data_IF_003380930452
#
_entry.id   IF_003380930452
#
_cell.length_a   1.000
_cell.length_b   1.000
_cell.length_c   1.000
_cell.angle_alpha   90.00
_cell.angle_beta   90.00
_cell.angle_gamma   90.00
#
_symmetry.space_group_name_H-M   'P 1'
#
loop_
_entity.id
_entity.type
_entity.pdbx_description
1 polymer ?
#
# COMPACT_ATOMS: atom_id res chain seq x y z
N UNK A 1 -28.40 -6.38 -11.98
CA UNK A 1 -28.04 -5.86 -10.88
C UNK A 1 -27.17 -5.46 -10.87
N UNK A 2 -26.47 -4.28 -10.95
CA UNK A 2 -25.32 -3.53 -10.20
C UNK A 2 -25.17 -3.28 -9.16
N UNK A 3 -25.16 -4.06 -8.18
CA UNK A 3 -25.02 -3.54 -6.72
C UNK A 3 -24.12 -2.25 -6.82
N UNK A 4 -24.92 -1.20 -6.11
CA UNK A 4 -23.96 0.21 -6.09
C UNK A 4 -23.29 0.03 -4.83
N UNK A 5 -22.16 -0.99 -4.43
CA UNK A 5 -21.42 -0.74 -3.50
C UNK A 5 -20.35 0.48 -3.48
N UNK A 6 -20.64 0.98 -2.98
CA UNK A 6 -19.16 2.25 -2.96
C UNK A 6 -18.27 1.76 -2.24
N UNK A 7 -17.82 0.43 -2.30
CA UNK A 7 -16.77 -0.01 -1.89
C UNK A 7 -15.23 0.12 -1.95
N UNK A 8 -14.63 0.76 -0.93
CA UNK A 8 -13.02 0.68 -1.51
C UNK A 8 -12.37 -0.32 -2.40
N UNK A 9 -11.99 0.55 -3.30
CA UNK A 9 -11.20 -0.32 -4.49
C UNK A 9 -9.77 -0.06 -5.04
N UNK A 10 -9.09 -1.27 -4.47
CA UNK A 10 -7.95 -0.45 -5.45
C UNK A 10 -7.16 -1.64 -6.80
N UNK A 11 -7.36 -0.61 -7.59
CA UNK A 11 -6.82 -1.21 -9.21
C UNK A 11 -5.06 -1.26 -9.47
N UNK A 12 -4.76 -2.36 -9.73
CA UNK A 12 -3.36 -2.35 -10.46
C UNK A 12 -3.54 -3.00 -11.42
N UNK A 13 -3.13 -2.28 -12.45
CA UNK A 13 -2.40 -3.07 -14.09
C UNK A 13 -0.80 -3.47 -13.71
N UNK A 14 -0.64 -4.49 -14.58
CA UNK A 14 0.74 -5.47 -14.45
C UNK A 14 0.73 -5.47 -15.70
N UNK A 15 1.95 -5.33 -16.09
CA UNK A 15 2.15 -5.52 -18.03
C UNK A 15 3.72 -6.13 -17.35
N UNK A 16 3.30 -7.30 -18.01
CA UNK A 16 4.47 -8.31 -18.09
C UNK A 16 4.62 -8.71 -19.71
N UNK A 17 6.15 -8.61 -20.29
CA UNK A 17 6.68 -8.60 -20.94
C UNK A 17 7.34 -9.87 -21.20
N UNK A 18 7.38 -10.70 -22.22
CA UNK A 18 8.17 -12.28 -22.25
C UNK A 18 9.26 -12.01 -22.99
N UNK A 19 10.63 -12.32 -22.63
CA UNK A 19 11.93 -11.86 -22.28
C UNK A 19 12.21 -12.69 -24.24
N UNK A 20 11.73 -13.74 -24.57
CA UNK A 20 12.00 -14.82 -26.01
C UNK A 20 10.92 -13.99 -26.92
N UNK A 21 9.55 -14.04 -26.93
CA UNK A 21 8.67 -13.67 -27.79
C UNK A 21 8.37 -11.90 -27.88
N UNK A 22 8.90 -10.87 -26.85
CA UNK A 22 8.55 -9.75 -26.91
C UNK A 22 7.22 -9.70 -26.54
N UNK A 23 5.95 -10.46 -26.15
CA UNK A 23 4.97 -10.50 -26.48
C UNK A 23 4.18 -9.71 -24.78
N UNK A 24 3.55 -8.46 -24.78
CA UNK A 24 2.86 -8.51 -23.88
C UNK A 24 1.69 -8.82 -23.34
N UNK A 25 1.51 -9.56 -22.36
CA UNK A 25 0.35 -9.56 -21.42
C UNK A 25 -0.14 -8.69 -20.32
N UNK A 26 -1.17 -8.05 -20.54
CA UNK A 26 -2.17 -6.92 -19.46
C UNK A 26 -2.88 -7.98 -18.16
N UNK A 27 -2.61 -7.64 -17.24
CA UNK A 27 -3.00 -8.37 -16.17
C UNK A 27 -3.71 -7.14 -15.36
N UNK A 28 -5.17 -7.45 -15.09
CA UNK A 28 -5.78 -6.46 -13.72
C UNK A 28 -5.89 -6.93 -12.62
N UNK A 29 -4.94 -6.28 -11.63
CA UNK A 29 -5.45 -6.74 -10.31
C UNK A 29 -6.79 -5.96 -9.73
N UNK A 30 -7.53 -6.55 -8.61
CA UNK A 30 -8.71 -5.71 -8.45
C UNK A 30 -8.86 -6.24 -6.54
N UNK A 31 -8.60 -5.43 -6.10
CA UNK A 31 -8.89 -5.63 -4.56
C UNK A 31 -10.14 -4.56 -4.10
N UNK A 32 -10.63 -5.40 -3.96
CA UNK A 32 -12.52 -5.02 -3.43
C UNK A 32 -12.58 -5.18 -2.20
N UNK A 33 -12.41 -4.25 -1.22
CA UNK A 33 -12.64 -4.41 0.16
C UNK A 33 -14.24 -4.14 0.28
N UNK A 34 -14.92 -5.26 0.91
CA UNK A 34 -16.64 -4.94 0.89
C UNK A 34 -17.14 -4.36 2.48
N UNK A 35 -17.00 -3.69 2.19
CA UNK A 35 -17.46 -2.89 4.00
C UNK A 35 -18.67 -3.73 4.58
N UNK A 36 -19.48 -4.04 4.34
CA UNK A 36 -20.98 -4.83 4.96
C UNK A 36 -20.00 -6.12 5.46
N UNK A 37 -19.47 -7.21 5.18
CA UNK A 37 -18.87 -7.76 5.41
C UNK A 37 -17.38 -7.81 6.14
N UNK A 38 -16.68 -7.04 6.26
CA UNK A 38 -15.36 -6.04 6.37
C UNK A 38 -14.67 -7.42 5.99
N UNK A 39 -14.58 -7.76 4.86
CA UNK A 39 -13.99 -8.77 4.32
C UNK A 39 -12.96 -8.22 2.59
N UNK A 40 -11.92 -8.75 2.68
CA UNK A 40 -11.17 -8.58 1.12
C UNK A 40 -11.69 -9.94 0.24
N UNK A 41 -11.96 -9.17 -1.20
CA UNK A 41 -11.88 -10.02 -2.22
C UNK A 41 -10.90 -9.27 -3.23
N UNK A 42 -9.70 -10.43 -4.21
CA UNK A 42 -9.25 -10.21 -4.81
C UNK A 42 -9.58 -10.91 -6.21
N UNK A 43 -9.26 -10.12 -6.93
CA UNK A 43 -9.36 -10.86 -8.76
C UNK A 43 -8.20 -10.20 -9.67
N UNK A 44 -8.14 -11.35 -10.26
CA UNK A 44 -7.25 -11.17 -11.56
C UNK A 44 -7.97 -11.40 -13.05
N UNK A 45 -8.08 -9.99 -14.16
CA UNK A 45 -9.12 -9.83 -14.71
C UNK A 45 -9.99 -9.72 -14.42
N UNK A 46 -11.11 -11.04 -15.03
CA UNK A 46 -12.66 -11.73 -14.69
C UNK A 46 -12.38 -13.05 -13.36
N UNK A 47 -11.45 -13.49 -12.79
CA UNK A 47 -11.09 -14.62 -12.40
C UNK A 47 -10.40 -14.22 -10.63
N UNK A 48 -11.55 -14.84 -10.17
CA UNK A 48 -11.51 -14.51 -8.52
C UNK A 48 -10.78 -15.39 -8.09
N UNK A 49 -9.60 -14.73 -7.39
CA UNK A 49 -8.03 -15.10 -7.04
C UNK A 49 -8.15 -15.74 -5.19
N UNK A 50 -9.04 -14.69 -4.63
CA UNK A 50 -9.08 -15.20 -3.17
C UNK A 50 -10.14 -14.56 -2.48
N UNK A 51 -11.67 -15.14 -1.83
CA UNK A 51 -11.93 -14.19 -0.97
C UNK A 51 -12.37 -14.69 0.32
N UNK A 52 -11.68 -13.47 0.81
CA UNK A 52 -11.49 -13.89 2.81
C UNK A 52 -12.19 -14.28 3.08
N UNK A 53 -13.75 -14.47 2.92
CA UNK A 53 -14.61 -14.90 3.64
C UNK A 53 -14.28 -16.48 3.83
N UNK A 54 -14.77 -16.94 1.88
CA UNK A 54 -14.57 -18.50 2.02
C UNK A 54 -13.54 -18.66 2.09
N UNK A 55 -12.53 -18.27 2.20
CA UNK A 55 -11.02 -19.02 2.23
C UNK A 55 -10.41 -19.23 3.55
N UNK A 56 -11.06 -18.03 4.50
CA UNK A 56 -10.94 -18.04 6.05
C UNK A 56 -12.17 -18.59 6.92
N UNK A 57 -12.89 -18.15 6.30
CA UNK A 57 -14.43 -19.55 6.94
C UNK A 57 -14.31 -20.57 7.81
N UNK A 58 -13.30 -21.63 6.89
CA UNK A 58 -13.01 -23.09 6.83
C UNK A 58 -11.47 -23.04 8.56
N UNK A 59 -10.90 -21.90 8.18
CA UNK A 59 -9.62 -21.55 8.80
C UNK A 59 -9.54 -20.35 10.08
N UNK A 60 -9.79 -20.32 10.76
CA UNK A 60 -9.74 -19.45 11.68
C UNK A 60 -8.04 -19.60 11.78
N UNK A 61 -7.45 -20.35 11.83
CA UNK A 61 -6.03 -20.20 12.72
C UNK A 61 -5.30 -19.74 11.64
N UNK A 62 -5.11 -19.71 10.16
CA UNK A 62 -4.63 -18.96 8.70
C UNK A 62 -5.13 -17.44 9.17
N UNK A 63 -6.70 -17.27 9.44
CA UNK A 63 -7.16 -15.95 9.76
C UNK A 63 -6.36 -14.88 10.67
N UNK A 64 -5.95 -15.63 11.77
CA UNK A 64 -5.04 -15.11 12.87
C UNK A 64 -3.94 -14.97 12.46
N UNK A 65 -3.23 -15.60 11.67
CA UNK A 65 -1.96 -15.37 11.37
C UNK A 65 -1.79 -14.31 10.28
N UNK A 66 -2.78 -14.13 9.08
CA UNK A 66 -2.88 -13.07 8.22
C UNK A 66 -3.06 -11.34 8.93
N UNK A 67 -4.08 -11.56 9.67
CA UNK A 67 -4.00 -10.41 10.56
C UNK A 67 -3.09 -10.14 11.70
N UNK A 68 -2.08 -10.58 12.39
CA UNK A 68 -1.07 -10.51 12.83
C UNK A 68 0.21 -10.36 12.01
N UNK A 69 0.09 -10.49 10.71
CA UNK A 69 1.43 -9.90 9.63
C UNK A 69 0.98 -8.65 9.47
N UNK A 70 -0.53 -8.46 9.27
CA UNK A 70 -0.84 -7.14 8.36
C UNK A 70 -0.56 -6.51 9.68
N UNK A 71 -0.69 -6.35 11.05
CA UNK A 71 -0.47 -5.41 12.10
C UNK A 71 0.78 -5.24 12.11
N UNK A 72 1.76 -6.33 11.99
CA UNK A 72 2.76 -6.21 11.62
C UNK A 72 3.60 -4.97 10.95
N UNK A 73 3.15 -5.29 10.08
CA UNK A 73 3.27 -4.39 8.54
C UNK A 73 2.98 -3.06 9.15
N UNK A 74 1.75 -3.09 9.25
CA UNK A 74 1.27 -1.64 9.47
C UNK A 74 2.03 -1.37 10.68
N UNK A 75 2.54 -1.65 11.93
CA UNK A 75 3.14 -0.95 12.79
C UNK A 75 4.62 -0.26 12.18
N UNK A 76 5.17 -2.08 11.42
CA UNK A 76 6.77 -0.81 10.99
C UNK A 76 6.47 -0.05 9.98
N UNK A 77 5.75 -0.36 9.13
CA UNK A 77 5.51 1.02 8.01
C UNK A 77 5.10 2.65 9.04
N UNK A 78 4.52 2.23 9.64
CA UNK A 78 4.42 3.88 10.80
C UNK A 78 5.72 4.23 11.53
N UNK A 79 6.82 3.08 11.96
CA UNK A 79 8.31 3.37 12.27
C UNK A 79 8.62 4.11 11.53
N UNK A 80 8.74 3.51 10.01
CA UNK A 80 9.54 3.68 9.06
C UNK A 80 9.22 5.77 8.34
N UNK A 81 7.69 5.83 8.64
CA UNK A 81 7.15 6.51 7.96
C UNK A 81 7.77 8.25 8.75
N UNK A 82 7.40 7.92 10.52
CA UNK A 82 7.83 8.56 11.79
C UNK A 82 9.57 9.16 11.57
N UNK A 83 10.10 7.87 11.14
CA UNK A 83 12.15 8.07 11.04
C UNK A 83 12.18 9.31 9.65
N UNK A 84 11.20 8.85 8.67
CA UNK A 84 11.34 10.07 7.38
C UNK A 84 10.98 11.35 7.61
N UNK A 85 9.97 11.60 8.54
CA UNK A 85 9.60 13.00 8.94
C UNK A 85 10.31 13.69 9.79
N UNK A 86 10.72 12.85 10.79
CA UNK A 86 11.88 12.91 11.44
C UNK A 86 13.42 13.59 10.55
N UNK A 87 13.61 12.72 9.80
CA UNK A 87 15.15 13.41 8.86
C UNK A 87 14.67 14.35 7.99
N UNK A 88 13.34 14.60 7.59
CA UNK A 88 13.11 15.39 6.56
C UNK A 88 13.13 17.07 7.66
N UNK A 89 12.73 16.95 8.79
CA UNK A 89 12.74 18.35 9.70
C UNK A 89 13.47 18.53 9.95
N UNK A 90 14.57 17.56 10.47
CA UNK A 90 16.13 17.60 11.06
C UNK A 90 17.00 18.20 9.77
N UNK A 91 17.06 18.00 8.37
CA UNK A 91 17.26 18.76 7.01
C UNK A 91 16.45 20.03 6.91
N UNK A 92 15.48 20.45 7.29
CA UNK A 92 14.88 21.71 7.30
C UNK A 92 15.13 22.54 7.79
N UNK A 93 15.76 22.18 9.28
CA UNK A 93 15.90 22.93 10.74
C UNK A 93 17.84 23.56 10.45
N UNK A 94 18.24 22.32 9.88
CA UNK A 94 19.79 22.59 9.20
C UNK A 94 20.12 23.61 8.14
N UNK A 95 19.32 23.66 7.20
CA UNK A 95 19.05 24.44 5.86
C UNK A 95 19.00 25.89 6.77
N UNK A 96 17.54 25.79 7.47
CA UNK A 96 17.43 27.32 7.94
C UNK A 96 18.17 28.11 8.68
N UNK A 97 19.46 27.19 9.47
CA UNK A 97 20.45 27.69 10.02
C UNK A 97 21.37 28.15 9.26
N UNK A 98 22.21 27.24 8.42
CA UNK A 98 22.75 27.63 7.44
C UNK A 98 22.55 28.95 6.43
N UNK A 99 21.17 29.22 6.16
CA UNK A 99 20.90 30.38 5.70
C UNK A 99 20.99 31.50 6.39
N UNK A 100 20.48 31.11 7.90
CA UNK A 100 20.90 32.31 8.73
C UNK A 100 22.21 32.95 8.73
N UNK A 101 23.49 32.00 9.15
CA UNK A 101 24.60 32.22 8.84
C UNK A 101 25.12 32.94 7.70
N UNK A 102 24.85 32.14 6.65
CA UNK A 102 25.22 32.77 5.20
C UNK A 102 24.57 34.83 5.39
N UNK A 103 23.45 34.92 5.90
CA UNK A 103 23.24 36.54 5.89
C UNK A 103 23.83 37.03 6.65
N UNK A 104 24.10 36.58 7.92
CA UNK A 104 24.77 37.13 9.14
C UNK A 104 26.41 37.53 8.53
N UNK A 105 27.04 36.52 8.30
CA UNK A 105 28.55 36.62 7.37
C UNK A 105 28.07 37.85 5.72
N UNK A 106 27.39 37.93 5.18
CA UNK A 106 27.43 38.34 4.25
C UNK A 106 27.13 39.73 4.60
N UNK A 107 26.42 40.09 5.91
CA UNK A 107 26.56 41.46 6.61
C UNK A 107 27.36 42.31 7.34
N UNK A 108 28.72 41.42 7.13
CA UNK A 108 29.70 42.24 7.69
C UNK A 108 30.61 42.06 6.81
#
# INVERSE_FOLDING_TARGET
MIDETNDPILFITKIEQDKETEEETKNELRFTFNEESSSLEVMINDTLLFDEIKDFTEDQKKKLQVVDKINKFTFLASEEVRKLEKEIKEKEEAERERKRLQEIFRNF
#
